data_IF_429171749608
#
_entry.id   IF_429171749608
#
_cell.length_a   1.000
_cell.length_b   1.000
_cell.length_c   1.000
_cell.angle_alpha   90.00
_cell.angle_beta   90.00
_cell.angle_gamma   90.00
#
_symmetry.space_group_name_H-M   'P 1'
#
loop_
_entity.id
_entity.type
_entity.pdbx_description
1 polymer ?
#
# COMPACT_ATOMS: atom_id res chain seq x y z
N UNK A 1 -48.61 -59.32 -5.42
CA UNK A 1 -49.70 -58.44 -5.19
C UNK A 1 -49.06 -56.81 -5.30
N UNK A 2 -48.49 -56.25 -6.75
CA UNK A 2 -49.55 -55.36 -7.04
C UNK A 2 -48.91 -54.21 -6.32
N UNK A 3 -47.93 -53.48 -7.39
CA UNK A 3 -47.99 -52.14 -8.04
C UNK A 3 -48.73 -51.05 -8.12
N UNK A 4 -48.03 -49.61 -8.00
CA UNK A 4 -48.25 -48.96 -8.22
C UNK A 4 -47.21 -47.35 -7.54
N UNK A 5 -46.51 -46.58 -8.59
CA UNK A 5 -46.48 -45.68 -9.36
C UNK A 5 -46.38 -44.47 -9.38
N UNK A 6 -45.78 -43.77 -9.88
CA UNK A 6 -45.67 -42.10 -9.31
C UNK A 6 -46.02 -41.62 -9.87
N UNK A 7 -46.03 -40.26 -8.95
CA UNK A 7 -45.71 -39.26 -9.94
C UNK A 7 -44.47 -38.29 -9.40
N UNK A 8 -43.10 -38.56 -9.99
CA UNK A 8 -42.50 -37.31 -9.88
C UNK A 8 -43.08 -36.02 -10.50
N UNK A 9 -43.56 -34.79 -9.70
CA UNK A 9 -43.75 -33.32 -10.52
C UNK A 9 -42.08 -32.86 -10.83
N UNK A 10 -42.53 -32.84 -11.92
CA UNK A 10 -41.38 -31.71 -12.76
C UNK A 10 -41.96 -30.25 -12.60
N UNK A 11 -41.08 -29.84 -10.97
CA UNK A 11 -41.06 -28.24 -11.62
C UNK A 11 -40.58 -27.30 -12.52
N UNK A 12 -41.17 -27.09 -13.71
CA UNK A 12 -40.55 -25.87 -14.37
C UNK A 12 -40.36 -24.81 -14.07
N UNK A 13 -39.01 -24.01 -13.64
CA UNK A 13 -39.00 -23.15 -13.34
C UNK A 13 -39.46 -22.08 -14.29
N UNK A 14 -40.12 -20.94 -14.40
CA UNK A 14 -40.09 -19.82 -15.45
C UNK A 14 -39.02 -19.18 -15.96
N UNK A 15 -38.86 -19.59 -17.05
CA UNK A 15 -37.84 -18.65 -18.15
C UNK A 15 -37.85 -17.74 -18.04
N UNK A 16 -37.02 -16.78 -17.16
CA UNK A 16 -36.55 -15.54 -16.81
C UNK A 16 -36.85 -14.67 -18.47
N UNK A 17 -37.30 -13.30 -18.66
CA UNK A 17 -36.99 -13.01 -19.71
C UNK A 17 -35.21 -12.32 -20.06
N UNK A 18 -35.14 -13.30 -21.28
CA UNK A 18 -33.64 -12.76 -21.67
C UNK A 18 -33.36 -10.72 -21.62
N UNK A 19 -33.12 -10.41 -21.21
CA UNK A 19 -32.69 -8.74 -21.60
C UNK A 19 -31.96 -8.88 -22.48
N UNK A 20 -32.37 -8.10 -23.56
CA UNK A 20 -31.58 -7.75 -24.47
C UNK A 20 -30.16 -6.99 -23.63
N UNK A 21 -28.82 -8.08 -24.46
CA UNK A 21 -27.61 -7.47 -24.05
C UNK A 21 -27.16 -6.34 -24.52
N UNK A 22 -27.24 -5.58 -23.75
CA UNK A 22 -26.71 -4.21 -23.78
C UNK A 22 -25.14 -4.10 -24.23
N UNK A 23 -25.58 -3.70 -26.02
CA UNK A 23 -24.48 -3.13 -26.40
C UNK A 23 -23.34 -2.43 -26.13
N UNK A 24 -21.83 -3.00 -25.01
CA UNK A 24 -21.24 -2.28 -24.80
C UNK A 24 -20.31 -1.36 -26.10
N UNK A 25 -19.60 -0.45 -25.80
CA UNK A 25 -19.21 0.52 -26.61
C UNK A 25 -17.82 -0.30 -27.02
N UNK A 26 -17.79 -0.64 -28.26
CA UNK A 26 -16.29 -1.50 -28.67
C UNK A 26 -14.98 -0.77 -28.53
N UNK A 27 -14.80 0.52 -27.79
CA UNK A 27 -13.79 1.61 -27.55
C UNK A 27 -13.67 1.68 -26.02
N UNK A 28 -14.64 2.28 -25.14
CA UNK A 28 -14.21 2.21 -23.91
C UNK A 28 -15.17 0.84 -23.06
N UNK A 29 -15.75 0.06 -23.73
CA UNK A 29 -16.19 -0.97 -22.93
C UNK A 29 -17.56 -0.30 -22.35
N UNK A 30 -17.89 0.62 -22.08
CA UNK A 30 -19.25 1.50 -20.98
C UNK A 30 -20.41 0.74 -21.85
N UNK A 31 -21.72 0.93 -21.51
CA UNK A 31 -22.68 0.97 -22.33
C UNK A 31 -23.83 1.89 -22.17
N UNK A 32 -24.39 2.02 -23.24
CA UNK A 32 -25.30 3.26 -23.60
C UNK A 32 -24.95 4.17 -24.40
N UNK A 33 -24.34 3.80 -25.35
CA UNK A 33 -23.24 4.30 -26.83
C UNK A 33 -22.52 3.62 -27.79
N UNK A 34 -22.29 3.91 -28.84
CA UNK A 34 -21.68 3.04 -29.53
C UNK A 34 -20.61 3.91 -29.70
N UNK A 35 -19.40 3.22 -30.49
CA UNK A 35 -17.58 3.75 -30.47
C UNK A 35 -17.67 5.15 -31.29
N UNK A 36 -18.50 5.33 -32.64
CA UNK A 36 -18.68 6.64 -32.82
C UNK A 36 -19.57 7.99 -32.36
N UNK A 37 -20.01 7.50 -31.43
CA UNK A 37 -20.86 8.53 -30.40
C UNK A 37 -20.16 9.60 -29.62
N UNK A 38 -20.41 10.91 -30.41
CA UNK A 38 -19.62 11.79 -29.63
C UNK A 38 -19.53 11.79 -27.63
N UNK A 39 -20.42 10.99 -27.02
CA UNK A 39 -20.25 10.69 -25.56
C UNK A 39 -19.56 9.88 -25.20
N UNK A 40 -18.68 8.92 -25.82
CA UNK A 40 -17.79 8.11 -25.66
C UNK A 40 -16.36 8.82 -25.54
N UNK A 41 -15.64 8.80 -24.37
CA UNK A 41 -14.94 9.56 -23.61
C UNK A 41 -13.80 9.42 -24.16
N UNK A 42 -13.72 8.44 -25.14
CA UNK A 42 -12.70 7.75 -25.75
C UNK A 42 -12.90 8.23 -27.99
N UNK A 43 -13.68 8.96 -27.76
CA UNK A 43 -13.99 9.67 -29.08
C UNK A 43 -13.35 10.40 -29.63
N UNK A 44 -12.40 10.09 -30.56
CA UNK A 44 -11.35 11.31 -31.41
C UNK A 44 -12.07 11.32 -32.78
N UNK A 45 -12.78 12.25 -32.34
CA UNK A 45 -13.42 13.28 -33.45
C UNK A 45 -12.60 12.79 -34.93
N UNK A 46 -13.25 12.63 -36.24
CA UNK A 46 -13.14 13.09 -37.65
C UNK A 46 -12.07 14.32 -37.68
N UNK A 47 -10.87 14.12 -37.49
CA UNK A 47 -10.23 15.31 -37.83
C UNK A 47 -10.24 15.38 -39.33
N UNK A 48 -10.71 16.22 -39.92
CA UNK A 48 -10.82 16.66 -40.97
C UNK A 48 -9.33 16.58 -41.41
N UNK A 49 -8.63 16.30 -42.77
CA UNK A 49 -7.28 16.86 -42.74
C UNK A 49 -6.72 17.91 -42.81
N UNK A 50 -5.49 18.46 -42.63
CA UNK A 50 -5.49 19.78 -42.11
C UNK A 50 -4.95 20.26 -43.42
N UNK A 51 -6.03 21.08 -43.83
CA UNK A 51 -6.02 22.38 -44.78
C UNK A 51 -4.39 22.45 -45.35
N UNK A 52 -3.49 22.42 -46.25
CA UNK A 52 -2.21 23.01 -46.61
C UNK A 52 -2.32 24.36 -46.51
N UNK A 53 -1.13 24.55 -45.54
CA UNK A 53 -1.24 25.85 -44.96
C UNK A 53 0.09 26.90 -45.98
N UNK A 54 -0.28 27.45 -46.16
CA UNK A 54 1.12 28.67 -46.82
C UNK A 54 1.95 28.64 -46.26
N UNK A 55 3.34 28.10 -46.92
CA UNK A 55 4.67 28.20 -46.93
C UNK A 55 5.39 29.44 -46.31
N UNK A 56 5.09 28.96 -45.28
CA UNK A 56 6.15 30.47 -43.95
C UNK A 56 7.47 30.03 -44.33
N UNK A 57 8.39 30.80 -44.84
CA UNK A 57 9.66 30.51 -44.93
C UNK A 57 10.32 30.54 -43.44
N UNK A 58 11.03 28.87 -43.22
CA UNK A 58 12.24 28.84 -41.73
C UNK A 58 12.70 30.05 -42.08
N UNK A 59 11.90 30.18 -40.37
CA UNK A 59 12.92 31.47 -39.53
C UNK A 59 13.88 30.78 -39.01
N UNK A 60 15.65 30.94 -39.13
CA UNK A 60 16.48 29.85 -38.47
C UNK A 60 16.75 30.10 -37.32
N UNK A 61 16.04 29.17 -36.52
CA UNK A 61 16.36 28.97 -34.63
C UNK A 61 17.52 29.57 -34.67
N UNK A 62 17.11 30.40 -33.52
CA UNK A 62 18.66 30.59 -32.19
C UNK A 62 19.68 29.18 -32.23
N UNK A 63 20.80 28.46 -31.89
CA UNK A 63 21.34 27.99 -30.87
C UNK A 63 20.26 27.42 -29.54
N UNK A 64 19.86 26.81 -29.53
CA UNK A 64 18.88 25.86 -28.21
C UNK A 64 20.28 26.03 -27.40
N UNK A 65 19.83 26.86 -26.16
CA UNK A 65 21.01 26.55 -25.61
C UNK A 65 21.38 25.06 -24.74
N UNK A 66 22.23 24.83 -24.52
CA UNK A 66 22.50 22.95 -23.79
C UNK A 66 21.51 22.76 -22.75
N UNK A 67 20.93 21.58 -22.85
CA UNK A 67 20.35 21.64 -21.40
C UNK A 67 20.71 21.48 -20.05
N UNK A 68 20.29 22.22 -19.03
CA UNK A 68 20.94 22.32 -18.11
C UNK A 68 21.41 20.80 -17.25
N UNK A 69 23.03 20.38 -17.08
CA UNK A 69 22.99 19.17 -16.26
C UNK A 69 22.10 18.86 -15.47
N UNK A 70 21.87 17.89 -15.35
CA UNK A 70 20.83 17.46 -14.02
C UNK A 70 21.77 17.28 -12.86
N UNK A 71 21.32 18.20 -11.84
CA UNK A 71 21.81 18.13 -10.78
C UNK A 71 21.62 17.05 -9.72
N UNK A 72 22.47 16.57 -9.69
CA UNK A 72 22.44 14.96 -8.50
C UNK A 72 21.69 15.44 -6.92
N UNK A 73 20.74 14.39 -7.10
CA UNK A 73 20.26 15.09 -5.64
C UNK A 73 21.15 14.18 -4.59
N UNK A 74 20.60 15.48 -3.63
CA UNK A 74 21.83 14.93 -2.44
C UNK A 74 20.84 14.07 -1.51
N UNK A 75 21.63 13.00 -1.03
CA UNK A 75 20.99 12.11 -0.14
C UNK A 75 20.85 12.49 1.35
N UNK A 76 19.90 12.15 2.08
CA UNK A 76 19.47 12.75 3.30
C UNK A 76 19.50 10.93 3.59
N UNK A 77 19.72 11.20 5.44
CA UNK A 77 19.12 10.41 6.69
C UNK A 77 18.34 10.85 7.05
N UNK A 78 16.93 9.93 7.37
CA UNK A 78 15.68 10.15 7.92
C UNK A 78 15.94 9.46 9.44
N UNK A 79 15.65 10.65 10.46
CA UNK A 79 16.17 9.97 11.78
C UNK A 79 14.98 9.54 12.20
N UNK A 80 13.89 9.42 11.75
CA UNK A 80 12.50 8.62 12.35
C UNK A 80 12.69 7.11 11.90
N UNK A 81 12.74 6.95 10.42
CA UNK A 81 12.48 5.62 9.87
C UNK A 81 14.28 4.93 9.64
N UNK A 82 14.94 5.59 9.94
CA UNK A 82 16.75 5.27 9.36
C UNK A 82 16.85 5.00 7.68
N UNK A 83 15.84 5.37 6.63
CA UNK A 83 15.98 5.60 5.66
C UNK A 83 16.46 5.94 4.71
N UNK A 84 17.47 6.38 4.16
CA UNK A 84 18.10 7.10 3.22
C UNK A 84 17.30 7.21 1.89
N UNK A 85 17.32 8.97 1.83
CA UNK A 85 16.13 9.70 1.12
C UNK A 85 16.80 10.63 0.04
N UNK A 86 16.26 10.64 -1.28
CA UNK A 86 16.82 12.29 -2.02
C UNK A 86 16.29 13.61 -1.06
N UNK A 87 16.79 14.48 -1.75
CA UNK A 87 16.39 15.77 -1.48
C UNK A 87 15.45 15.72 -1.32
N UNK A 88 15.01 16.01 -2.63
CA UNK A 88 13.70 15.97 -3.43
C UNK A 88 12.42 15.33 -2.85
N UNK A 89 12.57 14.30 -1.89
CA UNK A 89 11.72 13.56 -0.88
C UNK A 89 11.12 14.84 0.33
N UNK A 90 12.08 15.20 0.71
CA UNK A 90 11.39 16.50 2.16
C UNK A 90 10.47 16.87 1.84
N UNK A 91 10.02 17.11 0.35
CA UNK A 91 8.66 18.37 0.48
C UNK A 91 7.18 16.95 0.29
N UNK A 92 7.62 15.75 0.47
CA UNK A 92 6.75 14.92 -0.51
C UNK A 92 6.10 13.94 0.90
N UNK A 93 4.70 14.45 1.17
CA UNK A 93 4.32 13.78 2.55
C UNK A 93 3.86 12.28 2.16
N UNK A 94 3.52 11.56 2.96
CA UNK A 94 3.39 9.82 3.31
C UNK A 94 4.36 8.87 2.87
N UNK A 95 6.06 9.39 2.65
CA UNK A 95 6.80 8.83 2.01
C UNK A 95 7.86 7.72 3.70
N UNK A 96 7.86 8.10 4.59
CA UNK A 96 8.29 8.33 5.79
C UNK A 96 7.32 7.19 6.28
N UNK A 97 6.79 6.08 6.66
CA UNK A 97 6.13 4.58 7.05
C UNK A 97 7.13 3.90 7.89
N UNK A 98 6.50 3.93 9.43
CA UNK A 98 6.77 2.80 9.94
C UNK A 98 5.90 1.74 10.47
N UNK A 99 6.21 0.58 10.31
CA UNK A 99 4.92 -0.36 10.91
C UNK A 99 4.82 -0.65 12.13
N UNK A 100 3.47 -1.07 12.83
CA UNK A 100 3.16 -1.09 13.70
C UNK A 100 4.20 -2.70 14.16
N UNK A 101 4.99 -2.39 15.59
CA UNK A 101 5.60 -3.41 16.31
C UNK A 101 4.71 -4.24 16.94
N UNK A 102 4.85 -5.37 17.12
CA UNK A 102 4.21 -6.82 17.96
C UNK A 102 5.02 -7.56 19.05
N UNK A 103 4.30 -7.66 19.83
CA UNK A 103 4.78 -8.65 20.81
C UNK A 103 4.58 -9.81 20.39
N UNK A 104 6.58 -10.77 20.42
CA UNK A 104 6.65 -11.82 20.00
C UNK A 104 6.19 -13.12 20.25
N UNK A 105 5.51 -13.01 21.92
CA UNK A 105 4.49 -13.73 22.72
C UNK A 105 2.76 -13.34 22.34
N UNK A 106 2.26 -14.58 21.45
CA UNK A 106 0.53 -14.17 21.60
C UNK A 106 0.33 -14.29 22.75
N UNK A 107 -0.70 -13.24 23.36
CA UNK A 107 -1.93 -13.58 24.13
C UNK A 107 -2.87 -14.59 23.25
N UNK A 108 -3.33 -14.91 24.10
CA UNK A 108 -4.10 -16.45 24.04
C UNK A 108 -5.61 -16.08 24.12
N UNK A 109 -6.78 -16.37 23.88
CA UNK A 109 -7.81 -16.40 23.74
C UNK A 109 -8.58 -17.33 23.38
N UNK A 110 -9.66 -18.44 24.41
CA UNK A 110 -10.10 -19.76 23.57
C UNK A 110 -11.48 -19.23 23.12
N UNK A 111 -11.33 -18.76 22.12
CA UNK A 111 -12.81 -19.16 21.34
C UNK A 111 -12.72 -20.59 20.93
N UNK A 112 -13.55 -21.12 21.60
CA UNK A 112 -14.41 -22.06 21.26
C UNK A 112 -15.74 -21.64 20.15
N UNK A 113 -14.98 -21.36 19.04
CA UNK A 113 -15.86 -21.51 17.75
C UNK A 113 -16.23 -22.88 17.62
N UNK A 114 -17.49 -23.20 16.41
CA UNK A 114 -17.67 -24.77 16.39
C UNK A 114 -17.12 -25.46 15.54
N UNK A 115 -15.59 -24.96 15.30
CA UNK A 115 -14.48 -25.54 15.12
C UNK A 115 -13.18 -25.66 15.66
N UNK A 116 -12.47 -26.21 15.94
CA UNK A 116 -11.15 -26.66 16.89
C UNK A 116 -10.01 -25.63 16.47
N UNK A 117 -9.91 -24.65 16.08
CA UNK A 117 -8.95 -23.37 15.42
C UNK A 117 -8.91 -22.58 16.89
N UNK A 118 -7.52 -22.76 17.08
CA UNK A 118 -7.05 -21.58 17.78
C UNK A 118 -6.53 -20.58 17.01
N UNK A 119 -7.00 -19.25 17.86
CA UNK A 119 -6.59 -17.99 17.47
C UNK A 119 -5.61 -17.33 18.56
N UNK A 120 -4.21 -16.78 17.39
CA UNK A 120 -3.17 -16.59 18.35
C UNK A 120 -3.36 -14.83 18.35
N UNK A 121 -2.81 -14.16 19.47
CA UNK A 121 -3.34 -12.38 19.00
C UNK A 121 -2.44 -11.99 19.83
N UNK A 122 -1.48 -11.15 18.77
CA UNK A 122 -0.15 -10.60 19.02
C UNK A 122 -0.92 -8.77 19.01
N UNK A 123 -0.22 -8.20 20.45
CA UNK A 123 -0.75 -6.93 20.68
C UNK A 123 0.49 -5.80 20.41
N UNK A 124 -0.09 -4.86 19.86
CA UNK A 124 1.02 -3.65 19.37
C UNK A 124 2.03 -3.25 20.60
N UNK A 125 2.75 -3.63 20.59
CA UNK A 125 4.08 -2.71 21.76
C UNK A 125 3.56 -0.78 21.18
N UNK A 126 3.66 -0.65 20.16
CA UNK A 126 4.14 1.03 20.47
C UNK A 126 2.55 1.57 20.18
N UNK A 127 1.13 0.98 20.15
CA UNK A 127 -0.12 1.44 20.22
C UNK A 127 -0.93 1.12 21.64
N UNK A 128 -0.57 -0.29 21.48
CA UNK A 128 -1.18 -0.97 22.82
C UNK A 128 -2.12 -2.08 21.72
N UNK A 129 -2.89 -2.76 23.01
CA UNK A 129 -3.98 -4.05 22.35
C UNK A 129 -4.93 -3.56 21.16
N UNK A 130 -5.34 -2.13 21.04
CA UNK A 130 -5.85 -1.68 20.00
C UNK A 130 -5.72 -1.88 18.69
N UNK A 131 -4.30 -2.26 18.72
CA UNK A 131 -3.75 -2.48 17.57
C UNK A 131 -3.27 -3.95 17.66
N UNK A 132 -4.08 -4.99 16.68
CA UNK A 132 -3.24 -6.71 17.53
C UNK A 132 -3.55 -7.21 15.79
N UNK A 133 -2.26 -8.27 15.62
CA UNK A 133 -2.44 -9.49 14.71
C UNK A 133 -3.18 -10.71 15.39
N UNK A 134 -3.87 -11.13 13.80
CA UNK A 134 -4.10 -12.55 14.59
C UNK A 134 -3.54 -13.72 13.51
N UNK A 135 -3.35 -14.62 14.14
CA UNK A 135 -2.54 -16.00 13.66
C UNK A 135 -3.96 -16.78 13.48
N UNK A 136 -4.56 -17.53 12.75
CA UNK A 136 -5.23 -18.70 12.66
C UNK A 136 -4.46 -19.75 12.32
N UNK A 137 -4.45 -20.39 13.82
CA UNK A 137 -3.99 -21.80 13.82
C UNK A 137 -2.07 -21.63 14.51
N UNK A 138 -1.63 -22.21 15.13
CA UNK A 138 0.01 -22.03 15.59
C UNK A 138 1.11 -22.33 14.78
N UNK A 139 1.85 -21.45 14.28
CA UNK A 139 3.02 -21.78 13.39
C UNK A 139 2.65 -21.47 12.00
N UNK A 140 1.07 -21.12 11.27
CA UNK A 140 1.03 -21.44 9.80
C UNK A 140 1.85 -19.62 8.78
N UNK A 141 2.13 -18.78 10.06
CA UNK A 141 2.36 -17.45 9.55
C UNK A 141 1.44 -17.04 8.39
N UNK A 142 0.08 -17.16 8.71
CA UNK A 142 -1.23 -16.88 8.33
C UNK A 142 -1.70 -15.25 8.94
N UNK A 143 -0.83 -14.55 9.19
CA UNK A 143 -1.67 -13.30 10.32
C UNK A 143 -2.23 -12.58 9.41
N UNK A 144 -3.37 -12.42 9.58
CA UNK A 144 -4.75 -11.34 9.94
C UNK A 144 -4.21 -9.54 10.07
N UNK A 145 -3.54 -9.21 9.32
CA UNK A 145 -3.50 -7.73 9.34
C UNK A 145 -4.66 -6.70 9.47
N UNK A 146 -5.64 -7.09 9.67
CA UNK A 146 -6.91 -5.73 8.80
C UNK A 146 -7.10 -5.22 9.99
N UNK A 147 -7.06 -3.69 9.69
CA UNK A 147 -7.32 -2.43 10.44
C UNK A 147 -6.12 -2.25 11.26
N UNK A 148 -5.02 -2.50 10.85
CA UNK A 148 -3.91 -1.94 11.46
C UNK A 148 -3.11 -1.02 11.59
N UNK A 149 -2.70 -1.18 9.88
CA UNK A 149 -2.27 0.12 9.25
C UNK A 149 -1.04 0.18 9.81
N UNK A 150 -0.40 1.99 9.34
CA UNK A 150 0.91 2.10 9.57
C UNK A 150 0.72 2.74 11.38
N UNK A 151 1.65 2.25 12.11
CA UNK A 151 1.93 3.28 13.41
C UNK A 151 2.50 4.69 13.35
N UNK A 152 2.55 4.96 12.06
CA UNK A 152 3.12 6.25 11.59
C UNK A 152 3.24 6.46 9.99
N UNK A 153 3.05 7.52 9.36
CA UNK A 153 2.52 7.94 8.30
C UNK A 153 2.78 9.68 7.99
N UNK A 154 4.38 9.62 7.29
CA UNK A 154 4.51 11.20 6.80
C UNK A 154 5.79 11.51 6.49
N UNK A 155 6.09 13.03 6.63
CA UNK A 155 7.32 13.32 5.96
C UNK A 155 9.02 12.59 6.42
N UNK A 156 9.39 12.68 5.69
CA UNK A 156 11.31 11.94 6.08
C UNK A 156 11.69 13.63 6.85
N UNK A 157 12.10 13.55 8.22
CA UNK A 157 12.65 14.62 8.79
C UNK A 157 14.32 14.16 9.02
N UNK A 158 15.21 15.31 8.55
CA UNK A 158 16.64 15.04 9.49
C UNK A 158 16.42 15.67 10.70
N UNK A 159 15.28 16.02 11.15
CA UNK A 159 15.77 16.95 12.85
C UNK A 159 15.01 15.91 13.63
N UNK A 160 16.19 15.77 14.45
CA UNK A 160 15.26 14.84 15.73
C UNK A 160 14.56 15.39 16.80
N UNK A 161 14.51 17.00 16.49
CA UNK A 161 13.45 17.45 17.62
C UNK A 161 11.79 17.32 16.99
N UNK A 162 11.90 16.78 15.78
CA UNK A 162 10.32 16.50 15.19
C UNK A 162 10.03 15.12 15.49
N UNK A 163 11.08 14.36 16.20
CA UNK A 163 10.34 12.85 15.82
C UNK A 163 10.18 12.33 17.62
N UNK A 164 8.75 12.13 17.48
CA UNK A 164 7.87 11.60 19.20
C UNK A 164 8.68 9.87 18.99
N UNK A 165 9.97 9.72 19.72
CA UNK A 165 10.59 8.67 19.66
C UNK A 165 10.24 7.45 20.91
N UNK A 166 9.75 6.52 20.65
CA UNK A 166 8.99 5.42 21.38
C UNK A 166 9.38 4.38 21.84
N UNK A 167 10.88 4.30 21.72
CA UNK A 167 11.79 3.16 21.80
C UNK A 167 11.12 1.71 21.87
N UNK A 168 10.34 1.88 21.02
CA UNK A 168 9.86 0.21 20.32
C UNK A 168 10.52 0.32 18.79
N UNK A 169 9.64 1.16 17.95
CA UNK A 169 9.83 0.75 16.42
C UNK A 169 10.16 2.61 15.87
N UNK A 170 10.07 3.72 16.45
CA UNK A 170 10.90 4.51 16.82
C UNK A 170 11.90 5.06 17.26
N UNK A 171 12.97 4.49 16.97
CA UNK A 171 14.09 4.54 17.63
C UNK A 171 15.19 6.18 17.13
N UNK A 172 16.04 6.30 17.88
CA UNK A 172 16.85 7.27 18.02
C UNK A 172 18.12 6.53 17.02
N UNK A 173 18.92 7.48 16.07
CA UNK A 173 19.93 6.92 15.26
C UNK A 173 21.15 6.60 16.42
N UNK A 174 21.40 4.97 15.50
CA UNK A 174 22.89 4.71 16.47
C UNK A 174 23.68 4.88 15.27
N UNK A 175 24.99 5.29 15.94
CA UNK A 175 26.13 6.03 14.84
C UNK A 175 26.97 4.55 15.25
N UNK A 176 27.70 3.86 13.84
CA UNK A 176 28.90 3.13 13.87
C UNK A 176 30.65 4.24 14.17
N UNK A 177 31.67 3.23 14.13
CA UNK A 177 32.83 4.21 13.90
C UNK A 177 32.71 4.99 13.21
N UNK A 178 32.13 5.04 11.84
CA UNK A 178 32.19 5.93 11.16
C UNK A 178 31.09 7.20 10.87
N UNK A 179 30.29 7.23 12.15
CA UNK A 179 29.16 8.09 11.80
C UNK A 179 28.44 7.75 10.75
N UNK A 180 27.96 6.47 11.13
CA UNK A 180 26.98 6.15 9.79
C UNK A 180 25.63 5.60 10.82
N UNK A 181 24.65 6.07 10.48
CA UNK A 181 23.56 5.25 11.00
C UNK A 181 23.66 3.93 10.81
N UNK A 182 23.57 2.93 12.19
CA UNK A 182 23.50 1.48 11.90
C UNK A 182 21.89 1.02 12.28
N UNK A 183 20.65 1.67 12.68
CA UNK A 183 19.77 1.13 12.34
C UNK A 183 18.97 0.70 11.52
N UNK A 184 18.85 -0.38 11.40
CA UNK A 184 18.16 -1.01 10.65
C UNK A 184 16.07 -0.17 10.10
N UNK A 185 15.94 0.06 8.49
CA UNK A 185 14.46 0.31 8.29
C UNK A 185 14.03 -0.65 8.58
N UNK A 186 12.70 -0.50 9.00
CA UNK A 186 12.04 -1.45 9.01
C UNK A 186 11.18 -1.11 8.40
N UNK A 187 10.78 -1.76 6.97
CA UNK A 187 10.38 -1.72 5.65
C UNK A 187 8.75 -1.97 6.58
N UNK A 188 7.94 -1.49 5.63
CA UNK A 188 6.21 -1.88 6.10
C UNK A 188 5.72 -2.85 5.12
N UNK A 189 5.01 -4.40 5.92
CA UNK A 189 4.92 -4.89 4.75
C UNK A 189 3.70 -5.61 4.86
N UNK A 190 3.15 -5.07 4.14
CA UNK A 190 1.19 -5.72 4.42
C UNK A 190 0.47 -6.79 4.88
N UNK A 191 1.40 -8.37 4.59
CA UNK A 191 1.26 -9.25 5.00
C UNK A 191 1.76 -9.99 6.36
N UNK A 192 2.97 -9.16 6.23
CA UNK A 192 3.91 -9.73 7.28
C UNK A 192 3.60 -8.43 8.81
N UNK A 193 4.13 -8.81 9.85
CA UNK A 193 3.64 -8.37 10.62
C UNK A 193 5.16 -8.01 11.41
N UNK A 194 5.93 -7.15 12.00
CA UNK A 194 6.66 -6.55 12.78
C UNK A 194 7.14 -6.85 14.04
N UNK A 195 7.63 -7.99 14.15
CA UNK A 195 7.75 -8.73 15.62
C UNK A 195 9.38 -8.40 16.31
N UNK A 196 8.73 -8.66 17.82
CA UNK A 196 10.34 -8.60 18.23
C UNK A 196 11.65 -7.61 17.36
N UNK A 197 11.01 -6.21 17.31
CA UNK A 197 12.13 -5.41 17.22
C UNK A 197 13.15 -5.28 18.09
N UNK A 198 14.32 -5.29 17.99
CA UNK A 198 15.16 -5.74 18.65
C UNK A 198 15.62 -4.30 19.33
N UNK A 199 15.24 -4.31 20.47
CA UNK A 199 14.98 -3.44 21.86
C UNK A 199 16.73 -3.65 22.30
N UNK A 200 17.47 -3.14 21.39
CA UNK A 200 18.64 -3.14 22.08
C UNK A 200 18.75 -2.14 23.33
N UNK A 201 18.17 -2.77 24.18
CA UNK A 201 18.63 -2.04 25.86
C UNK A 201 19.39 -1.67 25.73
N UNK A 202 20.29 -1.01 24.89
CA UNK A 202 21.13 -0.02 25.17
C UNK A 202 20.97 0.96 26.41
N UNK A 203 20.50 0.61 27.39
CA UNK A 203 20.37 1.33 28.78
C UNK A 203 22.14 1.62 29.44
N UNK A 204 23.07 1.37 28.58
CA UNK A 204 24.10 2.43 28.87
C UNK A 204 24.92 3.88 28.02
N UNK A 205 23.30 4.60 28.32
CA UNK A 205 23.66 5.89 29.00
C UNK A 205 23.94 6.15 30.25
N UNK A 206 25.05 5.61 30.25
CA UNK A 206 25.84 6.48 31.62
C UNK A 206 25.34 7.65 31.77
N UNK A 207 24.97 8.27 32.74
CA UNK A 207 24.84 9.91 33.15
C UNK A 207 26.44 10.94 32.58
N UNK A 208 26.30 11.76 31.96
CA UNK A 208 27.39 12.21 31.72
C UNK A 208 26.30 13.89 31.61
#
# INVERSE_FOLDING_TARGET
>A
MADSGKPQSKNMSPRKPTTPTSRKCSRCHETGHIASNKKCSMYIGTRNPPTPTKAVLPQRASPKSPPPKPKVDEILHCVRCHQDYPQSHVKRANLCMIPHAFEEFPSYTHFYGAGYSKDYHYDSMCCGPKKKVVEEGCGNDDYKMKGVGLCFRGRHTTDAGEVKYNKINVLRCKHNEAGDCVREWLEPDDDKPTFGVNIDNCDDDDDD
#
